data_IF_718685479057
#
_entry.id   IF_718685479057
#
_cell.length_a   1.000
_cell.length_b   1.000
_cell.length_c   1.000
_cell.angle_alpha   90.00
_cell.angle_beta   90.00
_cell.angle_gamma   90.00
#
_symmetry.space_group_name_H-M   'P 1'
#
loop_
_entity.id
_entity.type
_entity.pdbx_description
1 polymer ?
#
# COMPACT_ATOMS: atom_id res chain seq x y z
N UNK A 1 -28.35 -11.02 7.82
CA UNK A 1 -29.31 -11.44 7.59
C UNK A 1 -29.63 -11.59 6.47
N UNK A 2 -29.69 -12.26 5.74
CA UNK A 2 -29.11 -12.66 4.05
C UNK A 2 -30.81 -12.50 3.58
N UNK A 3 -31.35 -11.32 3.22
CA UNK A 3 -33.09 -11.94 2.33
C UNK A 3 -32.57 -12.67 1.70
N UNK A 4 -33.46 -13.96 1.94
CA UNK A 4 -33.94 -14.99 0.76
C UNK A 4 -34.68 -14.59 -0.43
N UNK A 5 -34.14 -14.53 -1.56
CA UNK A 5 -34.31 -13.97 -2.59
C UNK A 5 -35.76 -14.79 -3.14
N UNK A 6 -36.79 -14.26 -3.21
CA UNK A 6 -37.93 -15.41 -3.93
C UNK A 6 -38.38 -15.02 -5.05
N UNK A 7 -38.46 -16.32 -5.74
CA UNK A 7 -39.04 -16.56 -7.24
C UNK A 7 -40.19 -15.31 -7.63
N UNK A 8 -39.57 -14.90 -8.66
CA UNK A 8 -40.83 -13.30 -9.18
C UNK A 8 -41.91 -14.49 -9.08
N UNK A 9 -43.23 -13.78 -9.08
CA UNK A 9 -44.48 -14.01 -9.21
C UNK A 9 -44.95 -13.99 -10.72
N UNK A 10 -45.37 -14.93 -11.98
CA UNK A 10 -45.75 -14.85 -13.36
C UNK A 10 -47.33 -13.85 -13.30
N UNK A 11 -47.05 -12.97 -14.07
CA UNK A 11 -48.45 -12.35 -14.47
C UNK A 11 -47.94 -11.57 -15.88
N UNK A 12 -49.39 -12.17 -16.78
CA UNK A 12 -48.95 -11.97 -18.15
C UNK A 12 -49.01 -10.32 -18.50
N UNK A 13 -49.43 -9.52 -17.59
CA UNK A 13 -48.89 -8.24 -17.67
C UNK A 13 -47.32 -7.92 -17.32
N UNK A 14 -46.73 -8.67 -16.65
CA UNK A 14 -45.66 -8.53 -16.38
C UNK A 14 -44.34 -9.33 -17.39
N UNK A 15 -44.75 -10.55 -18.07
CA UNK A 15 -44.01 -11.19 -19.18
C UNK A 15 -44.14 -9.39 -20.54
N UNK A 16 -45.25 -9.29 -20.68
CA UNK A 16 -45.13 -7.94 -21.86
C UNK A 16 -44.76 -7.00 -21.57
N UNK A 17 -44.28 -6.51 -20.41
CA UNK A 17 -43.95 -5.22 -19.84
C UNK A 17 -42.50 -5.19 -19.50
N UNK A 18 -41.51 -6.83 -19.70
CA UNK A 18 -40.25 -7.47 -19.41
C UNK A 18 -40.15 -6.98 -17.78
N UNK A 19 -41.14 -7.02 -16.41
CA UNK A 19 -40.40 -6.81 -15.60
C UNK A 19 -40.57 -8.39 -14.92
N UNK A 20 -41.12 -9.22 -15.19
CA UNK A 20 -40.62 -10.97 -14.83
C UNK A 20 -39.46 -11.16 -15.19
N UNK A 21 -38.79 -10.59 -16.65
CA UNK A 21 -37.76 -11.53 -17.07
C UNK A 21 -36.67 -10.71 -16.58
N UNK A 22 -37.09 -9.71 -15.93
CA UNK A 22 -35.54 -8.84 -14.92
C UNK A 22 -35.79 -8.99 -13.85
N UNK A 23 -36.75 -9.84 -13.30
CA UNK A 23 -36.78 -10.54 -11.91
C UNK A 23 -36.46 -11.16 -11.58
N UNK A 24 -37.36 -12.43 -12.93
CA UNK A 24 -36.76 -13.42 -12.65
C UNK A 24 -34.90 -14.43 -12.90
N UNK A 25 -34.40 -12.82 -14.16
CA UNK A 25 -32.99 -13.02 -14.16
C UNK A 25 -32.64 -12.99 -12.67
N UNK A 26 -32.25 -11.78 -12.29
CA UNK A 26 -32.44 -11.39 -11.31
C UNK A 26 -32.10 -12.64 -10.10
N UNK A 27 -33.46 -13.37 -9.72
CA UNK A 27 -33.71 -14.60 -9.27
C UNK A 27 -32.32 -15.58 -9.34
N UNK A 28 -33.19 -16.16 -10.87
CA UNK A 28 -32.01 -17.08 -11.07
C UNK A 28 -30.42 -16.99 -11.24
N UNK A 29 -30.02 -15.72 -11.17
CA UNK A 29 -28.94 -15.58 -11.22
C UNK A 29 -28.27 -15.73 -9.63
N UNK A 30 -29.25 -15.46 -8.58
CA UNK A 30 -28.82 -15.58 -6.80
C UNK A 30 -28.80 -17.12 -6.52
N UNK A 31 -30.05 -17.70 -7.06
CA UNK A 31 -30.17 -19.32 -6.84
C UNK A 31 -29.69 -20.13 -7.60
N UNK A 32 -28.92 -20.05 -8.62
CA UNK A 32 -28.36 -21.53 -9.53
C UNK A 32 -26.84 -21.28 -8.84
N UNK A 33 -26.79 -22.23 -8.55
CA UNK A 33 -25.31 -22.76 -7.40
C UNK A 33 -24.28 -22.86 -9.35
N UNK A 34 -24.91 -22.95 -10.53
CA UNK A 34 -24.12 -23.05 -11.70
C UNK A 34 -23.31 -21.86 -11.84
N UNK A 35 -23.49 -20.29 -11.39
CA UNK A 35 -23.61 -19.17 -12.03
C UNK A 35 -21.68 -19.45 -11.74
N UNK A 36 -21.29 -19.68 -10.80
CA UNK A 36 -19.62 -19.29 -10.36
C UNK A 36 -18.60 -20.51 -11.58
N UNK A 37 -19.83 -22.03 -11.22
CA UNK A 37 -18.98 -22.74 -12.88
C UNK A 37 -19.00 -22.20 -13.93
N UNK A 38 -19.94 -21.79 -14.28
CA UNK A 38 -20.07 -20.90 -15.37
C UNK A 38 -19.14 -19.97 -16.24
N UNK A 39 -19.03 -18.86 -14.92
CA UNK A 39 -18.55 -18.36 -15.16
C UNK A 39 -16.67 -18.41 -14.67
N UNK A 40 -16.16 -19.58 -14.23
CA UNK A 40 -15.10 -19.76 -14.31
C UNK A 40 -14.61 -20.94 -15.74
N UNK A 41 -15.54 -21.41 -16.27
CA UNK A 41 -15.45 -22.00 -17.60
C UNK A 41 -15.31 -21.15 -18.67
N UNK A 42 -16.18 -20.14 -18.50
CA UNK A 42 -16.12 -18.46 -19.55
C UNK A 42 -14.40 -18.27 -19.68
N UNK A 43 -13.95 -17.73 -18.42
CA UNK A 43 -13.34 -17.29 -17.85
C UNK A 43 -11.84 -17.87 -18.62
N UNK A 44 -11.88 -19.50 -17.91
CA UNK A 44 -11.28 -20.57 -18.65
C UNK A 44 -10.57 -20.58 -19.89
N UNK A 45 -11.97 -20.70 -20.79
CA UNK A 45 -11.73 -20.68 -22.24
C UNK A 45 -11.25 -19.51 -22.69
N UNK A 46 -11.53 -17.83 -22.25
CA UNK A 46 -10.73 -16.93 -22.62
C UNK A 46 -9.38 -16.90 -22.59
N UNK A 47 -9.43 -16.96 -21.58
CA UNK A 47 -7.66 -17.23 -20.84
C UNK A 47 -7.11 -18.50 -22.43
N UNK A 48 -7.56 -19.60 -22.47
CA UNK A 48 -6.97 -20.56 -23.18
C UNK A 48 -6.79 -20.30 -24.82
N UNK A 49 -7.97 -19.42 -25.29
CA UNK A 49 -8.24 -19.73 -26.68
C UNK A 49 -7.63 -18.06 -27.02
N UNK A 50 -8.08 -17.01 -26.18
CA UNK A 50 -7.71 -15.58 -26.70
C UNK A 50 -6.14 -15.43 -25.92
N UNK A 51 -6.17 -15.84 -24.43
CA UNK A 51 -4.92 -15.78 -23.19
C UNK A 51 -5.61 -14.19 -23.17
N UNK A 52 -6.68 -14.15 -22.21
CA UNK A 52 -7.35 -13.20 -21.90
C UNK A 52 -7.88 -13.37 -20.20
N UNK A 53 -7.69 -12.29 -19.27
CA UNK A 53 -8.24 -12.96 -18.06
C UNK A 53 -9.22 -11.65 -17.45
N UNK A 54 -10.28 -11.77 -17.18
CA UNK A 54 -11.48 -11.13 -16.81
C UNK A 54 -11.13 -11.02 -15.21
N UNK A 55 -11.03 -9.52 -15.07
CA UNK A 55 -11.58 -9.45 -13.68
C UNK A 55 -12.37 -9.63 -12.92
N UNK A 56 -12.65 -9.78 -11.29
CA UNK A 56 -13.53 -8.91 -11.17
C UNK A 56 -14.23 -7.73 -11.28
N UNK A 57 -15.42 -7.26 -11.30
CA UNK A 57 -15.87 -6.07 -11.71
C UNK A 57 -15.30 -4.34 -10.92
N UNK A 58 -14.78 -4.98 -9.87
CA UNK A 58 -13.78 -3.75 -9.23
C UNK A 58 -12.24 -3.97 -9.85
N UNK A 59 -11.80 -4.95 -10.05
CA UNK A 59 -10.21 -5.10 -10.32
C UNK A 59 -9.95 -5.22 -11.78
N UNK A 60 -9.29 -4.15 -12.28
CA UNK A 60 -8.79 -3.73 -13.54
C UNK A 60 -7.70 -4.62 -13.88
N UNK A 61 -7.89 -5.77 -14.30
CA UNK A 61 -7.12 -7.60 -13.97
C UNK A 61 -6.18 -7.09 -15.41
N UNK A 62 -4.70 -7.03 -15.09
CA UNK A 62 -4.19 -7.16 -16.54
C UNK A 62 -3.04 -8.38 -16.71
N UNK A 63 -3.23 -9.11 -17.82
CA UNK A 63 -2.72 -10.21 -17.93
C UNK A 63 -1.50 -9.30 -18.90
N UNK A 64 0.18 -9.75 -18.31
CA UNK A 64 1.32 -9.26 -19.00
C UNK A 64 1.91 -10.14 -19.26
N UNK A 65 3.48 -9.84 -20.06
CA UNK A 65 4.19 -10.57 -20.67
C UNK A 65 5.06 -11.50 -19.99
N UNK A 66 4.85 -13.26 -20.05
CA UNK A 66 4.70 -14.74 -19.61
C UNK A 66 4.04 -14.89 -18.15
N UNK A 67 2.61 -14.62 -18.83
CA UNK A 67 1.73 -14.87 -17.60
C UNK A 67 2.26 -14.12 -16.06
N UNK A 68 2.50 -12.96 -16.11
CA UNK A 68 2.71 -11.90 -15.10
C UNK A 68 0.98 -11.15 -15.05
N UNK A 69 0.47 -11.22 -13.55
CA UNK A 69 -0.60 -10.51 -13.37
C UNK A 69 -0.12 -9.22 -12.74
N UNK A 70 -1.07 -8.08 -13.28
CA UNK A 70 -0.65 -6.66 -13.00
C UNK A 70 -2.59 -6.07 -12.40
N UNK A 71 -2.47 -4.87 -11.40
CA UNK A 71 -3.67 -4.18 -11.22
C UNK A 71 -3.19 -3.04 -12.20
N UNK A 72 -4.32 -2.39 -13.02
CA UNK A 72 -4.38 -1.82 -14.45
C UNK A 72 -3.61 -0.10 -13.13
N UNK A 73 -4.32 0.00 -12.25
CA UNK A 73 -4.08 1.55 -11.55
C UNK A 73 -2.27 1.61 -11.23
N UNK A 74 -2.08 0.34 -11.17
CA UNK A 74 -0.58 0.55 -10.70
C UNK A 74 0.17 0.70 -12.39
N UNK A 75 -0.01 0.32 -13.08
CA UNK A 75 0.12 0.16 -14.51
C UNK A 75 0.30 1.68 -15.14
N UNK A 76 -0.87 2.65 -14.89
CA UNK A 76 -1.19 3.77 -15.09
C UNK A 76 -0.31 4.67 -14.23
N UNK A 77 0.24 4.35 -13.01
CA UNK A 77 1.30 5.09 -12.51
C UNK A 77 2.17 5.03 -12.66
N UNK A 78 2.82 3.82 -13.15
CA UNK A 78 4.45 3.14 -13.91
C UNK A 78 4.33 4.58 -15.07
N UNK A 79 3.35 4.41 -15.75
CA UNK A 79 3.32 5.07 -17.39
C UNK A 79 2.84 6.52 -16.77
N UNK A 80 2.54 6.72 -15.61
CA UNK A 80 2.84 8.32 -15.06
C UNK A 80 1.29 9.00 -15.74
N UNK A 81 0.13 8.31 -16.20
CA UNK A 81 -0.65 8.58 -16.52
C UNK A 81 -2.03 9.33 -15.47
N UNK A 82 -1.06 9.02 -14.14
CA UNK A 82 -1.89 9.82 -13.16
C UNK A 82 -1.29 10.68 -12.30
N UNK A 83 0.13 11.18 -12.90
CA UNK A 83 0.85 12.11 -12.51
C UNK A 83 -0.11 13.79 -12.44
N UNK A 84 0.40 14.14 -10.91
CA UNK A 84 -0.37 15.16 -10.27
C UNK A 84 0.12 16.63 -10.37
N UNK A 85 -0.37 17.45 -10.53
CA UNK A 85 0.14 18.67 -10.62
C UNK A 85 1.46 18.83 -9.38
N UNK A 86 2.88 19.51 -8.99
CA UNK A 86 4.21 19.75 -8.34
C UNK A 86 3.39 20.33 -7.15
N UNK A 87 2.38 21.10 -7.19
CA UNK A 87 1.98 21.69 -5.79
C UNK A 87 0.52 20.77 -4.84
N UNK A 88 0.53 19.97 -5.70
CA UNK A 88 -0.37 19.45 -4.70
C UNK A 88 0.65 17.92 -4.11
N UNK A 89 2.09 17.83 -4.78
CA UNK A 89 2.80 16.90 -4.17
C UNK A 89 3.63 17.68 -3.40
N UNK A 90 4.07 18.76 -3.50
CA UNK A 90 4.22 19.86 -2.41
C UNK A 90 3.59 19.33 -1.39
N UNK A 91 2.65 19.96 -1.14
CA UNK A 91 1.19 20.21 -0.09
C UNK A 91 0.92 18.54 0.82
N UNK A 92 0.96 17.45 0.17
CA UNK A 92 1.51 16.33 0.93
C UNK A 92 2.72 16.04 1.34
N UNK A 93 4.27 16.52 0.85
CA UNK A 93 4.84 16.52 1.61
C UNK A 93 5.23 17.54 2.51
N UNK A 94 4.51 18.70 2.52
CA UNK A 94 4.63 19.53 3.87
C UNK A 94 3.58 18.74 5.12
N UNK A 95 2.59 18.12 4.88
CA UNK A 95 1.44 17.36 5.52
C UNK A 95 2.34 16.44 6.69
N UNK A 96 3.24 15.78 5.73
CA UNK A 96 3.88 14.87 6.59
C UNK A 96 5.10 15.39 6.73
N UNK A 97 6.05 16.18 6.73
CA UNK A 97 6.70 17.19 7.61
C UNK A 97 6.12 17.87 8.69
N UNK A 98 4.59 18.20 8.80
CA UNK A 98 3.93 18.37 9.75
C UNK A 98 4.06 16.96 10.47
N UNK A 99 3.42 16.21 10.40
CA UNK A 99 3.34 15.03 10.86
C UNK A 99 4.52 14.66 11.95
N UNK A 100 5.58 14.69 11.13
CA UNK A 100 6.84 14.24 11.42
C UNK A 100 7.45 15.61 12.59
N UNK A 101 7.15 16.40 12.56
CA UNK A 101 7.20 18.18 13.72
C UNK A 101 6.27 17.60 15.07
N UNK A 102 5.19 17.23 14.64
CA UNK A 102 3.90 16.82 15.29
C UNK A 102 3.91 15.95 16.40
N UNK A 103 4.92 14.75 16.00
CA UNK A 103 5.43 13.39 16.53
C UNK A 103 6.65 14.04 17.76
N UNK A 104 7.65 14.49 16.61
CA UNK A 104 9.15 14.90 17.02
C UNK A 104 8.78 15.51 18.99
N UNK A 105 7.63 16.96 18.51
CA UNK A 105 7.68 17.62 20.07
C UNK A 105 6.87 16.51 21.03
N UNK A 106 6.60 15.71 20.75
CA UNK A 106 6.39 14.39 21.79
C UNK A 106 7.33 13.55 22.25
N UNK A 107 8.79 14.05 21.86
CA UNK A 107 10.02 12.65 21.77
C UNK A 107 9.35 11.66 20.68
N UNK A 108 8.69 11.33 20.13
CA UNK A 108 8.46 10.56 19.37
C UNK A 108 9.15 10.42 17.93
N UNK A 109 10.02 9.73 17.73
CA UNK A 109 10.44 9.16 16.03
C UNK A 109 9.52 8.93 15.23
N UNK A 110 9.91 9.03 13.58
CA UNK A 110 8.91 8.72 13.02
C UNK A 110 9.71 9.01 11.22
N UNK A 111 9.71 7.91 10.83
CA UNK A 111 9.56 7.99 9.19
C UNK A 111 8.45 7.69 8.03
N UNK A 112 8.84 8.38 7.10
CA UNK A 112 7.92 7.47 5.78
C UNK A 112 8.63 6.86 4.99
N UNK A 113 7.62 5.79 4.85
CA UNK A 113 8.00 4.65 4.32
C UNK A 113 7.31 4.56 2.61
N UNK A 114 8.16 4.36 2.05
CA UNK A 114 7.86 4.26 0.30
C UNK A 114 7.75 3.04 -0.44
N UNK A 115 6.60 2.45 -0.13
CA UNK A 115 6.78 0.42 -0.90
C UNK A 115 6.98 1.29 -2.61
N UNK A 116 7.74 0.63 -3.80
CA UNK A 116 6.93 -0.20 -4.77
C UNK A 116 6.07 -0.94 -5.43
N UNK A 117 5.17 -0.54 -6.45
CA UNK A 117 4.51 -1.70 -6.99
C UNK A 117 5.39 -2.65 -7.93
N UNK A 118 4.71 -3.70 -8.17
CA UNK A 118 5.44 -4.70 -9.28
C UNK A 118 5.47 -3.80 -10.53
N UNK A 119 4.58 -3.43 -10.81
CA UNK A 119 4.85 -2.68 -12.27
C UNK A 119 5.99 -1.77 -12.55
N UNK A 120 6.54 -0.74 -11.27
CA UNK A 120 7.67 -0.09 -11.00
C UNK A 120 8.99 -0.87 -11.01
N UNK A 121 8.67 -2.03 -10.64
CA UNK A 121 10.22 -3.15 -10.90
C UNK A 121 9.81 -4.15 -11.93
N UNK A 122 8.85 -4.13 -12.34
CA UNK A 122 8.68 -5.62 -13.72
C UNK A 122 8.05 -4.99 -14.40
N UNK A 123 8.72 -3.37 -15.27
CA UNK A 123 7.35 -2.79 -16.04
C UNK A 123 7.89 -3.90 -17.55
N UNK A 124 9.17 -4.74 -18.18
CA UNK A 124 9.63 -5.27 -19.02
C UNK A 124 8.35 -6.64 -18.72
N UNK A 125 7.62 -6.76 -18.18
CA UNK A 125 6.23 -7.50 -18.52
C UNK A 125 5.23 -7.21 -18.59
N UNK A 126 4.97 -5.66 -18.65
CA UNK A 126 3.65 -5.01 -19.20
C UNK A 126 3.54 -5.34 -21.10
N UNK A 127 2.52 -5.20 -21.12
CA UNK A 127 2.06 -5.53 -22.48
C UNK A 127 2.54 -4.17 -23.02
N UNK A 128 3.31 -4.27 -24.50
CA UNK A 128 3.73 -3.38 -25.63
C UNK A 128 2.88 -2.50 -25.49
N UNK A 129 1.35 -2.92 -25.95
CA UNK A 129 0.22 -1.78 -26.26
C UNK A 129 0.22 -0.33 -25.35
N UNK A 130 0.62 -1.46 -23.77
CA UNK A 130 0.08 -0.46 -22.52
C UNK A 130 1.32 0.73 -22.69
N UNK A 131 2.83 0.38 -22.95
CA UNK A 131 3.85 0.65 -22.53
C UNK A 131 4.20 2.06 -23.69
N UNK A 132 3.02 1.78 -24.86
CA UNK A 132 3.00 2.89 -25.81
C UNK A 132 2.39 4.09 -25.32
N UNK A 133 1.22 3.32 -24.41
CA UNK A 133 0.75 5.24 -23.44
C UNK A 133 2.01 5.88 -22.71
N UNK A 134 2.82 6.02 -22.68
CA UNK A 134 3.77 6.39 -21.29
C UNK A 134 3.32 8.02 -21.70
N UNK A 135 3.31 8.87 -20.42
CA UNK A 135 3.43 9.97 -20.80
C UNK A 135 5.71 10.67 -20.46
N UNK A 136 5.90 10.27 -21.09
CA UNK A 136 7.27 10.77 -20.95
C UNK A 136 7.71 11.96 -20.76
N UNK A 137 6.63 13.19 -20.97
CA UNK A 137 6.86 14.25 -20.59
C UNK A 137 6.74 14.48 -19.39
N UNK A 138 5.78 13.93 -18.38
CA UNK A 138 5.49 13.83 -17.02
C UNK A 138 6.42 13.10 -16.11
N UNK A 139 6.75 13.44 -14.79
CA UNK A 139 7.38 13.18 -14.02
C UNK A 139 6.23 11.89 -13.06
N UNK A 140 6.69 11.40 -12.46
CA UNK A 140 5.40 10.07 -11.49
C UNK A 140 5.65 10.94 -10.54
N UNK A 141 4.43 10.76 -9.81
CA UNK A 141 4.16 11.40 -8.42
C UNK A 141 5.65 11.20 -7.19
N UNK A 142 6.08 9.92 -7.43
CA UNK A 142 7.50 9.64 -6.37
C UNK A 142 8.54 10.35 -6.89
N UNK A 143 8.67 11.15 -8.42
CA UNK A 143 9.97 11.57 -8.56
C UNK A 143 9.38 13.18 -8.46
N UNK A 144 8.48 13.33 -7.99
CA UNK A 144 8.20 14.51 -7.53
C UNK A 144 8.03 14.72 -5.80
N UNK A 145 8.21 13.81 -5.81
CA UNK A 145 7.88 13.80 -4.18
C UNK A 145 9.17 13.99 -3.18
N UNK A 146 10.13 12.80 -3.72
CA UNK A 146 11.47 12.92 -3.49
C UNK A 146 12.35 13.97 -3.14
N UNK A 147 12.55 15.41 -3.83
CA UNK A 147 13.18 16.25 -3.53
C UNK A 147 12.31 17.44 -2.65
N UNK A 148 11.07 16.94 -2.30
CA UNK A 148 10.70 17.86 -0.97
C UNK A 148 10.67 16.87 0.09
N UNK A 149 10.57 15.96 0.55
CA UNK A 149 11.07 15.48 1.25
C UNK A 149 12.29 15.34 1.59
N UNK A 150 13.18 15.75 1.24
CA UNK A 150 15.11 16.51 1.43
C UNK A 150 15.06 17.62 1.66
N UNK A 151 13.92 18.54 1.05
CA UNK A 151 14.27 19.66 1.12
C UNK A 151 13.43 20.04 2.62
N UNK A 152 12.11 19.00 3.12
CA UNK A 152 12.00 19.49 4.19
C UNK A 152 12.80 18.69 5.68
N UNK A 153 13.54 18.03 5.67
CA UNK A 153 14.41 17.43 6.47
C UNK A 153 13.46 15.96 6.55
N UNK A 154 13.10 15.62 5.94
CA UNK A 154 12.01 14.38 6.43
C UNK A 154 12.45 12.71 6.85
N UNK A 155 12.20 12.63 7.77
CA UNK A 155 12.91 11.07 7.52
C UNK A 155 12.22 10.30 7.04
N UNK A 156 12.87 9.11 5.66
CA UNK A 156 11.83 8.22 5.37
C UNK A 156 12.95 7.30 4.88
N UNK A 157 12.08 6.28 4.39
CA UNK A 157 13.04 4.68 3.74
C UNK A 157 12.68 4.43 2.14
N UNK A 158 13.55 4.75 1.64
CA UNK A 158 13.23 4.74 0.15
C UNK A 158 13.15 3.29 -0.48
N UNK A 159 11.85 2.26 -0.19
CA UNK A 159 11.69 1.41 -0.86
C UNK A 159 11.76 1.40 -2.30
N UNK A 160 11.17 2.07 -2.48
CA UNK A 160 11.08 2.16 -4.28
C UNK A 160 12.95 2.09 -4.94
N UNK A 161 13.89 2.55 -4.16
CA UNK A 161 14.73 2.74 -4.73
C UNK A 161 15.83 1.39 -4.31
N UNK A 162 15.20 1.17 -2.89
CA UNK A 162 16.07 0.26 -2.19
C UNK A 162 15.86 -1.12 -2.98
N UNK A 163 14.72 -1.39 -3.65
CA UNK A 163 14.15 -2.77 -4.11
C UNK A 163 14.29 -3.03 -5.37
N UNK A 164 14.40 -1.60 -6.96
CA UNK A 164 15.41 -1.06 -7.64
C UNK A 164 16.66 -1.75 -7.59
N UNK A 165 17.57 -1.45 -6.41
CA UNK A 165 18.94 -1.78 -6.73
C UNK A 165 18.83 -2.91 -5.92
N UNK A 166 17.75 -3.74 -5.36
CA UNK A 166 18.17 -5.12 -4.74
C UNK A 166 18.10 -6.19 -6.11
N UNK A 167 17.06 -6.04 -6.90
CA UNK A 167 16.78 -6.37 -8.40
C UNK A 167 17.87 -6.73 -9.31
N UNK A 168 19.16 -5.28 -9.26
CA UNK A 168 20.12 -5.73 -10.00
C UNK A 168 20.92 -6.57 -9.07
N UNK A 169 21.36 -6.51 -8.07
CA UNK A 169 22.09 -7.37 -7.29
C UNK A 169 21.46 -8.46 -6.68
N UNK A 170 20.59 -9.28 -7.03
CA UNK A 170 19.74 -10.58 -6.84
C UNK A 170 19.30 -11.42 -7.79
N UNK A 171 19.30 -12.48 -7.97
CA UNK A 171 18.59 -13.44 -9.27
C UNK A 171 17.37 -13.53 -8.78
N UNK A 172 17.00 -13.50 -7.31
CA UNK A 172 15.27 -13.88 -6.63
C UNK A 172 14.65 -12.64 -7.11
N UNK A 173 13.32 -13.39 -7.25
CA UNK A 173 11.93 -12.69 -7.75
C UNK A 173 11.74 -12.15 -6.43
N UNK A 174 11.10 -10.60 -6.50
CA UNK A 174 11.16 -9.94 -5.89
C UNK A 174 9.26 -9.58 -5.58
N UNK A 175 9.13 -9.70 -6.60
CA UNK A 175 7.24 -9.98 -6.49
C UNK A 175 6.81 -11.22 -7.52
N UNK A 176 5.76 -12.41 -6.91
CA UNK A 176 5.25 -12.95 -7.30
C UNK A 176 4.74 -13.13 -8.89
N UNK A 177 4.66 -13.79 -9.96
CA UNK A 177 4.06 -14.01 -10.85
C UNK A 177 2.34 -13.08 -10.60
N UNK A 178 1.65 -13.98 -10.05
CA UNK A 178 0.02 -14.17 -9.77
C UNK A 178 -0.28 -13.51 -8.70
N UNK A 179 0.60 -12.44 -8.11
CA UNK A 179 0.55 -11.76 -7.42
C UNK A 179 0.76 -10.06 -7.18
N UNK A 180 0.05 -9.22 -6.21
CA UNK A 180 0.07 -7.65 -6.37
C UNK A 180 0.93 -7.55 -5.63
N UNK A 181 1.64 -8.28 -4.34
CA UNK A 181 2.87 -7.83 -3.43
C UNK A 181 3.75 -8.37 -3.55
N UNK A 182 4.68 -7.63 -3.11
CA UNK A 182 6.45 -8.61 -2.84
C UNK A 182 6.12 -9.92 -2.07
N UNK A 183 7.00 -10.77 -2.54
CA UNK A 183 7.07 -11.61 -1.95
C UNK A 183 7.60 -11.69 -0.61
N UNK A 184 7.80 -12.86 0.25
CA UNK A 184 8.34 -13.12 1.24
C UNK A 184 9.84 -12.84 1.31
N UNK A 185 10.58 -13.08 0.05
CA UNK A 185 11.77 -12.82 0.30
C UNK A 185 12.36 -11.01 0.47
N UNK A 186 11.39 -10.21 -0.27
CA UNK A 186 11.11 -8.86 -0.50
C UNK A 186 10.50 -8.61 0.62
N UNK A 187 9.78 -8.83 1.36
CA UNK A 187 9.28 -8.67 2.50
C UNK A 187 10.21 -8.78 3.58
N UNK A 188 11.31 -9.53 3.95
CA UNK A 188 11.87 -9.67 4.90
C UNK A 188 13.18 -8.85 5.30
N UNK A 189 13.71 -8.67 3.32
CA UNK A 189 14.81 -7.35 2.99
C UNK A 189 14.61 -6.34 3.55
N UNK A 190 12.95 -5.45 3.37
CA UNK A 190 12.31 -4.88 3.73
C UNK A 190 12.14 -4.57 5.45
N UNK A 191 11.84 -5.64 6.12
CA UNK A 191 11.98 -5.67 7.83
C UNK A 191 13.31 -5.59 7.96
N UNK A 192 14.07 -6.06 7.35
CA UNK A 192 15.59 -5.23 7.81
C UNK A 192 16.10 -4.03 7.55
N UNK A 193 15.59 -3.71 6.61
CA UNK A 193 15.76 -1.86 6.35
C UNK A 193 14.72 -1.02 7.62
N UNK A 194 13.74 -1.56 7.75
CA UNK A 194 12.61 -1.20 8.68
C UNK A 194 13.71 -1.23 10.20
N UNK A 195 13.99 -2.53 10.52
CA UNK A 195 14.81 -2.40 11.81
C UNK A 195 15.95 -1.36 12.03
N UNK A 196 16.83 -1.55 10.68
CA UNK A 196 17.63 -0.33 10.94
C UNK A 196 17.72 1.06 10.94
N UNK A 197 16.37 1.02 9.88
CA UNK A 197 16.06 2.78 10.95
C UNK A 197 15.54 3.11 11.88
N UNK A 198 15.07 1.97 12.57
CA UNK A 198 13.97 2.06 13.73
C UNK A 198 15.40 2.31 14.78
N UNK A 199 16.47 1.40 14.77
CA UNK A 199 17.81 1.53 15.22
C UNK A 199 18.39 2.65 15.13
N UNK A 200 18.40 3.40 14.36
CA UNK A 200 19.49 4.86 14.05
C UNK A 200 18.33 5.77 14.49
N UNK A 201 17.12 6.01 14.89
CA UNK A 201 16.14 6.85 15.26
C UNK A 201 16.09 7.03 16.64
N UNK A 202 15.80 5.92 17.20
CA UNK A 202 15.42 6.00 18.56
C UNK A 202 16.68 5.64 19.40
N UNK A 203 18.18 5.80 18.50
CA UNK A 203 19.13 5.17 19.25
C UNK A 203 19.30 3.81 19.85
N UNK A 204 18.43 3.15 19.81
CA UNK A 204 18.42 1.64 20.74
C UNK A 204 18.40 0.52 19.85
N UNK A 205 19.42 -0.52 20.67
CA UNK A 205 19.30 -1.49 19.80
C UNK A 205 18.37 -2.54 19.98
N UNK A 206 18.12 -3.10 18.86
CA UNK A 206 16.92 -4.43 18.30
C UNK A 206 17.93 -5.75 18.11
N UNK A 207 17.28 -6.90 18.75
CA UNK A 207 17.64 -8.06 18.62
C UNK A 207 17.82 -8.18 16.93
N UNK A 208 18.36 -8.95 16.44
CA UNK A 208 18.98 -9.03 14.71
C UNK A 208 18.14 -10.36 14.29
N UNK A 209 17.45 -10.23 12.82
CA UNK A 209 17.15 -11.54 12.48
C UNK A 209 17.70 -12.27 11.11
N UNK A 210 18.19 -13.10 11.70
CA UNK A 210 19.43 -13.75 10.56
C UNK A 210 18.21 -14.82 9.44
N UNK A 211 19.25 -14.35 8.49
CA UNK A 211 18.66 -15.65 7.15
C UNK A 211 19.38 -17.08 7.97
N UNK A 212 18.67 -17.92 7.59
CA UNK A 212 19.42 -19.44 7.46
C UNK A 212 19.57 -20.09 6.62
N UNK A 213 18.03 -20.04 5.83
CA UNK A 213 18.23 -20.44 4.33
C UNK A 213 16.98 -20.10 3.89
N UNK A 214 17.08 -20.21 1.99
CA UNK A 214 15.94 -19.72 1.61
C UNK A 214 15.33 -21.08 1.19
N UNK A 215 14.04 -21.37 1.25
CA UNK A 215 13.25 -22.58 0.77
C UNK A 215 12.49 -22.40 -0.61
N UNK A 216 12.67 -22.62 -2.00
CA UNK A 216 12.09 -22.71 -2.67
C UNK A 216 10.98 -23.94 -2.81
N UNK A 217 9.30 -23.14 -3.20
CA UNK A 217 8.06 -23.81 -2.89
C UNK A 217 7.40 -23.12 -4.05
N UNK A 218 6.67 -23.65 -5.12
CA UNK A 218 5.32 -23.14 -5.92
C UNK A 218 4.25 -22.97 -4.93
N UNK A 219 3.65 -23.67 -4.20
CA UNK A 219 2.85 -23.38 -3.42
C UNK A 219 2.65 -22.43 -2.85
N UNK A 220 1.72 -21.04 -3.19
CA UNK A 220 1.81 -20.18 -3.20
C UNK A 220 1.10 -19.77 -1.40
N UNK A 221 1.66 -18.46 -0.79
CA UNK A 221 1.36 -18.52 0.68
C UNK A 221 1.18 -17.02 0.85
N UNK A 222 -0.26 -17.02 1.53
CA UNK A 222 -0.80 -15.43 1.23
C UNK A 222 -1.17 -15.19 0.39
N UNK A 223 -0.52 -13.71 0.09
CA UNK A 223 -0.88 -12.70 -1.59
C UNK A 223 0.13 -13.34 -2.67
N UNK A 224 0.82 -14.29 -2.26
CA UNK A 224 1.82 -14.84 -3.76
C UNK A 224 0.69 -14.98 -5.10
N UNK A 225 -0.43 -15.53 -4.68
CA UNK A 225 -1.44 -15.73 -5.77
C UNK A 225 -3.03 -15.12 -5.84
N UNK A 226 -2.73 -13.81 -5.12
CA UNK A 226 -3.92 -13.01 -4.74
C UNK A 226 -4.60 -12.20 -6.31
N UNK A 227 -3.93 -12.38 -7.21
CA UNK A 227 -4.20 -11.85 -8.46
C UNK A 227 -5.07 -13.29 -9.19
N UNK A 228 -3.90 -14.08 -9.19
CA UNK A 228 -4.23 -15.58 -9.66
C UNK A 228 -5.77 -15.97 -9.30
N UNK A 229 -5.81 -15.82 -7.65
CA UNK A 229 -7.44 -16.27 -7.44
C UNK A 229 -8.03 -15.53 -8.22
N UNK A 230 -8.23 -14.31 -8.47
CA UNK A 230 -9.20 -13.01 -9.05
C UNK A 230 -9.63 -13.50 -10.08
N UNK A 231 -8.51 -13.97 -10.99
CA UNK A 231 -9.03 -14.25 -12.18
C UNK A 231 -9.92 -15.36 -12.77
N UNK A 232 -10.64 -16.01 -11.32
CA UNK A 232 -11.57 -17.05 -11.31
C UNK A 232 -11.15 -17.76 -12.56
N UNK A 233 -9.96 -18.88 -12.59
CA UNK A 233 -9.98 -19.99 -13.32
C UNK A 233 -9.79 -21.14 -12.63
N UNK A 234 -10.16 -22.20 -13.40
CA UNK A 234 -9.90 -23.52 -12.55
C UNK A 234 -8.62 -24.13 -12.81
N UNK A 235 -7.80 -23.50 -13.89
CA UNK A 235 -6.26 -24.10 -13.64
C UNK A 235 -5.43 -22.80 -13.65
N UNK A 236 -5.07 -22.32 -12.76
CA UNK A 236 -4.25 -20.52 -12.18
C UNK A 236 -2.51 -21.22 -11.81
N UNK A 237 -2.22 -22.66 -12.46
CA UNK A 237 -0.81 -23.01 -12.80
C UNK A 237 0.25 -21.74 -13.04
N UNK A 238 -0.71 -21.30 -14.42
CA UNK A 238 0.42 -20.34 -15.28
C UNK A 238 0.43 -19.08 -14.75
N UNK A 239 0.55 -18.90 -13.48
CA UNK A 239 0.50 -17.52 -13.15
C UNK A 239 1.56 -18.15 -11.47
N UNK A 240 1.94 -19.45 -11.35
CA UNK A 240 2.62 -19.63 -10.26
C UNK A 240 3.75 -20.03 -10.53
N UNK A 241 5.20 -19.28 -9.38
CA UNK A 241 6.38 -19.25 -9.62
C UNK A 241 7.00 -20.48 -8.29
N UNK A 242 7.84 -20.19 -8.36
CA UNK A 242 8.63 -20.47 -7.47
C UNK A 242 9.24 -20.06 -6.39
N UNK A 243 8.86 -19.57 -5.58
CA UNK A 243 8.90 -18.45 -4.28
C UNK A 243 10.03 -18.60 -3.73
N UNK A 244 11.25 -17.33 -3.47
CA UNK A 244 11.59 -17.65 -2.31
C UNK A 244 11.25 -17.28 -0.43
N UNK A 245 11.19 -18.29 0.14
CA UNK A 245 10.63 -18.06 1.41
C UNK A 245 11.97 -18.39 2.66
N UNK A 246 12.39 -17.31 3.11
CA UNK A 246 13.27 -17.14 3.86
C UNK A 246 12.94 -18.11 5.59
N UNK A 247 13.48 -18.65 5.61
CA UNK A 247 13.93 -19.55 6.68
C UNK A 247 14.83 -18.52 7.84
N UNK A 248 13.75 -17.96 8.68
CA UNK A 248 14.85 -16.56 9.50
C UNK A 248 15.07 -17.41 11.03
N UNK A 249 16.15 -16.81 11.86
CA UNK A 249 16.18 -16.49 13.03
C UNK A 249 16.75 -15.32 13.91
N UNK A 250 15.67 -15.55 14.76
CA UNK A 250 15.81 -14.13 16.07
C UNK A 250 17.42 -14.74 16.58
N UNK A 251 18.60 -13.52 16.37
CA UNK A 251 19.83 -13.66 17.42
C UNK A 251 19.49 -12.62 18.38
N UNK A 252 19.81 -13.23 19.70
CA UNK A 252 19.94 -11.99 20.83
C UNK A 252 20.63 -11.43 20.88
N UNK A 253 20.78 -10.27 20.67
CA UNK A 253 21.36 -8.80 21.24
C UNK A 253 21.64 -8.40 22.86
N UNK A 254 22.92 -7.93 23.29
CA UNK A 254 22.65 -7.82 24.91
C UNK A 254 22.31 -6.41 24.90
N UNK A 255 21.15 -6.07 26.04
CA UNK A 255 21.44 -4.79 25.69
C UNK A 255 19.89 -3.98 25.26
N UNK A 256 19.46 -5.40 24.12
CA UNK A 256 18.28 -4.70 22.52
C UNK A 256 16.95 -4.71 23.52
N UNK A 257 16.26 -3.76 23.15
CA UNK A 257 14.62 -3.65 23.68
C UNK A 257 13.58 -4.08 22.05
N UNK A 258 12.56 -4.45 22.65
CA UNK A 258 12.00 -4.43 21.85
C UNK A 258 10.88 -3.41 21.67
N UNK A 259 10.94 -2.20 20.57
CA UNK A 259 10.56 -1.13 20.66
C UNK A 259 8.50 -1.51 20.55
N UNK A 260 7.79 -0.13 20.45
CA UNK A 260 6.61 -0.39 20.62
C UNK A 260 6.51 0.94 19.57
N UNK A 261 5.68 -0.33 18.52
CA UNK A 261 5.86 0.06 16.98
C UNK A 261 4.29 0.51 16.57
N UNK A 262 4.04 1.73 15.97
CA UNK A 262 2.85 1.70 15.14
C UNK A 262 3.47 2.04 14.06
N UNK A 263 2.74 1.18 12.89
CA UNK A 263 2.77 1.23 11.73
C UNK A 263 1.19 1.28 11.39
N UNK A 264 1.77 2.48 10.44
CA UNK A 264 0.07 3.04 9.57
C UNK A 264 0.21 3.03 8.38
N UNK A 265 -0.12 1.59 7.03
CA UNK A 265 0.11 1.98 6.04
C UNK A 265 -0.62 1.16 4.94
N UNK A 266 -0.39 1.02 3.19
CA UNK A 266 -1.10 0.02 3.02
C UNK A 266 -1.07 -1.37 3.16
N UNK A 267 -1.49 -1.72 2.44
CA UNK A 267 -1.71 -3.25 2.64
C UNK A 267 0.30 -3.71 2.44
N UNK A 268 0.88 -3.20 1.73
CA UNK A 268 2.24 -3.60 1.32
C UNK A 268 3.25 -3.67 2.93
N UNK A 269 3.05 -2.73 3.74
CA UNK A 269 3.11 -2.95 5.21
C UNK A 269 3.39 -4.24 5.81
N UNK A 270 2.04 -5.40 5.02
CA UNK A 270 1.59 -6.25 6.21
C UNK A 270 2.60 -7.94 6.05
N UNK A 271 3.88 -7.47 5.40
CA UNK A 271 4.48 -8.77 4.76
C UNK A 271 5.90 -8.40 6.02
N UNK A 272 6.17 -7.25 6.01
CA UNK A 272 7.72 -6.53 6.77
C UNK A 272 7.16 -6.87 8.06
N UNK A 273 5.72 -5.91 9.02
CA UNK A 273 5.40 -6.13 10.36
C UNK A 273 5.48 -7.55 10.59
N UNK A 274 4.80 -8.78 9.80
CA UNK A 274 4.51 -9.42 9.63
C UNK A 274 5.86 -10.35 10.93
N UNK A 275 7.30 -9.93 9.56
CA UNK A 275 8.80 -10.56 9.97
C UNK A 275 9.10 -9.85 11.56
N UNK A 276 8.80 -8.32 11.68
CA UNK A 276 8.98 -8.08 13.10
C UNK A 276 8.13 -8.83 14.24
N UNK A 277 6.74 -8.95 13.98
CA UNK A 277 5.96 -9.66 15.21
C UNK A 277 6.43 -11.08 15.17
N UNK A 278 6.75 -12.18 14.33
CA UNK A 278 6.06 -13.33 14.26
C UNK A 278 8.03 -13.31 14.96
N UNK A 279 8.87 -13.31 14.77
CA UNK A 279 10.36 -12.94 15.25
C UNK A 279 10.13 -12.80 16.18
N UNK A 280 9.30 -12.11 17.15
CA UNK A 280 9.36 -11.11 18.41
C UNK A 280 10.41 -10.01 18.52
N UNK A 281 10.72 -9.70 17.71
CA UNK A 281 11.33 -8.01 17.51
C UNK A 281 11.45 -6.84 17.45
N UNK A 282 9.79 -6.92 17.91
CA UNK A 282 9.14 -5.60 18.47
C UNK A 282 8.11 -6.07 19.32
N UNK A 283 7.60 -5.23 20.60
CA UNK A 283 7.40 -5.31 21.54
C UNK A 283 5.44 -5.92 21.06
N UNK A 284 5.25 -6.61 21.85
CA UNK A 284 3.50 -7.12 21.48
C UNK A 284 2.41 -6.15 21.43
N UNK A 285 2.82 -4.85 22.06
CA UNK A 285 2.16 -3.69 22.06
C UNK A 285 2.47 -2.80 20.93
N UNK A 286 2.59 -3.42 20.16
CA UNK A 286 2.89 -2.87 18.69
C UNK A 286 1.67 -2.76 17.62
N UNK A 287 1.09 -1.81 16.90
CA UNK A 287 -0.02 -2.02 16.33
C UNK A 287 0.14 -1.94 14.85
N UNK A 288 -0.37 -2.07 14.19
CA UNK A 288 -0.57 -2.13 12.61
C UNK A 288 -2.10 -1.44 11.99
N UNK A 289 -2.26 -0.26 11.26
CA UNK A 289 -3.22 0.25 10.87
C UNK A 289 -3.28 0.11 9.42
N UNK A 290 -4.25 -0.12 8.61
CA UNK A 290 -4.54 0.05 7.52
C UNK A 290 -5.30 1.79 7.31
N UNK A 291 -4.36 2.67 6.83
CA UNK A 291 -4.81 3.99 7.58
C UNK A 291 -6.05 4.20 6.39
N UNK A 292 -6.44 3.81 4.84
CA UNK A 292 -7.96 4.28 4.35
C UNK A 292 -9.14 3.59 5.25
N UNK A 293 -9.13 2.83 6.08
CA UNK A 293 -9.91 1.51 6.66
C UNK A 293 -10.59 2.38 8.11
N UNK A 294 -9.19 3.31 8.63
CA UNK A 294 -9.75 4.49 9.90
C UNK A 294 -10.79 5.67 10.00
N UNK A 295 -12.03 5.13 10.54
CA UNK A 295 -13.11 6.30 10.71
C UNK A 295 -12.92 7.08 11.12
N UNK A 296 -11.92 7.15 11.89
CA UNK A 296 -11.60 8.13 13.59
C UNK A 296 -10.52 7.38 14.23
N UNK A 297 -9.51 8.68 14.74
CA UNK A 297 -8.58 8.80 15.74
C UNK A 297 -8.87 7.74 17.05
N UNK A 298 -9.83 8.24 17.69
CA UNK A 298 -10.73 7.58 18.97
C UNK A 298 -10.38 6.05 19.02
N UNK A 299 -9.63 5.41 18.06
CA UNK A 299 -9.11 3.96 18.17
C UNK A 299 -7.74 4.01 18.31
N UNK A 300 -7.13 5.10 18.49
CA UNK A 300 -5.60 5.33 18.64
C UNK A 300 -5.01 6.30 19.34
N UNK A 301 -6.07 7.05 20.09
CA UNK A 301 -5.73 8.07 20.83
C UNK A 301 -4.81 8.18 22.02
N UNK A 302 -5.13 6.23 22.95
CA UNK A 302 -4.19 6.25 23.99
C UNK A 302 -3.08 5.74 23.21
N UNK A 303 -2.78 5.75 22.13
CA UNK A 303 -1.41 4.46 21.65
C UNK A 303 -0.48 5.52 20.97
N UNK A 304 -0.74 6.76 20.72
CA UNK A 304 0.61 7.39 20.25
C UNK A 304 1.21 8.08 21.05
N UNK A 305 1.06 7.74 22.14
CA UNK A 305 1.58 8.79 23.36
C UNK A 305 2.64 7.83 23.87
N UNK A 306 2.60 6.14 23.89
CA UNK A 306 3.19 5.25 24.41
C UNK A 306 4.12 4.87 23.21
N UNK A 307 4.14 4.92 21.94
CA UNK A 307 4.80 4.91 20.97
C UNK A 307 6.57 5.25 21.22
N UNK A 308 7.44 3.92 20.76
CA UNK A 308 8.61 4.23 20.72
C UNK A 308 9.06 4.83 19.37
N UNK A 309 8.33 4.48 18.61
CA UNK A 309 8.43 5.26 16.41
C UNK A 309 6.61 4.63 16.34
N UNK A 310 6.86 6.29 15.43
CA UNK A 310 5.62 6.12 14.36
C UNK A 310 6.16 5.75 12.67
N UNK A 311 5.23 4.81 12.29
CA UNK A 311 6.01 4.83 10.76
C UNK A 311 4.55 4.63 9.88
N UNK A 312 4.98 5.61 8.81
CA UNK A 312 3.78 5.68 8.02
C UNK A 312 4.11 5.21 6.47
N UNK A 313 3.65 4.51 5.86
CA UNK A 313 3.86 3.87 5.29
C UNK A 313 2.95 4.15 3.67
N UNK A 314 3.10 4.37 2.86
CA UNK A 314 2.50 4.54 1.44
C UNK A 314 3.51 4.13 -0.14
N UNK A 315 2.03 2.79 -0.98
CA UNK A 315 2.51 2.24 -1.80
C UNK A 315 2.73 3.83 -3.17
N UNK A 316 3.79 3.66 -4.19
CA UNK A 316 3.85 4.82 -4.92
C UNK A 316 2.72 5.23 -5.98
N UNK A 317 1.54 4.20 -5.88
CA UNK A 317 -0.15 4.57 -6.66
C UNK A 317 -0.70 5.92 -5.04
N UNK A 318 -0.33 5.35 -4.14
CA UNK A 318 -1.18 6.19 -3.19
C UNK A 318 -0.66 7.59 -2.74
N UNK A 319 0.81 7.95 -3.08
CA UNK A 319 1.19 9.12 -2.48
C UNK A 319 0.86 10.57 -2.89
N UNK A 320 -0.41 10.45 -4.22
CA UNK A 320 -1.43 11.62 -4.48
C UNK A 320 -2.43 11.52 -3.02
N UNK A 321 -3.25 10.69 -2.36
CA UNK A 321 -3.93 10.54 -1.70
C UNK A 321 -3.45 10.35 -0.35
N UNK A 322 -2.34 11.11 0.38
CA UNK A 322 -2.13 10.65 1.54
C UNK A 322 -2.73 11.63 2.71
N UNK A 323 -3.11 12.47 1.95
CA UNK A 323 -4.06 13.74 2.84
C UNK A 323 -5.49 13.23 2.59
N UNK A 324 -6.06 11.72 2.74
CA UNK A 324 -7.35 11.33 3.18
C UNK A 324 -6.94 10.83 4.23
N UNK A 325 -7.43 10.08 5.36
CA UNK A 325 -7.12 8.94 6.29
C UNK A 325 -6.80 9.39 7.18
N UNK A 326 -5.65 8.90 7.34
CA UNK A 326 -4.53 8.61 8.76
C UNK A 326 -4.02 9.94 9.04
N UNK A 327 -3.22 10.85 7.99
CA UNK A 327 -2.43 11.84 7.88
C UNK A 327 -3.37 13.25 8.75
N UNK A 328 -4.45 13.58 7.80
CA UNK A 328 -5.43 14.45 8.31
C UNK A 328 -6.10 14.18 9.83
N UNK A 329 -6.57 13.20 10.25
CA UNK A 329 -6.86 12.39 11.46
C UNK A 329 -6.10 13.02 12.58
N UNK A 330 -4.59 12.35 12.55
CA UNK A 330 -3.35 12.30 13.40
C UNK A 330 -3.13 14.21 13.77
N UNK A 331 -3.21 14.65 12.30
CA UNK A 331 -2.88 16.02 12.25
C UNK A 331 -3.63 17.10 13.47
N UNK A 332 -5.13 16.65 12.89
CA UNK A 332 -6.12 17.69 13.62
C UNK A 332 -6.30 16.88 15.48
N UNK A 333 -5.52 16.10 15.91
CA UNK A 333 -5.42 15.84 17.29
C UNK A 333 -4.00 16.38 17.86
N UNK A 334 -3.21 16.90 16.94
CA UNK A 334 -2.12 17.36 17.31
C UNK A 334 -2.38 19.15 17.28
N UNK A 335 -3.69 19.54 16.44
CA UNK A 335 -4.17 20.98 16.62
C UNK A 335 -4.67 21.04 18.11
N UNK A 336 -6.06 20.23 18.16
CA UNK A 336 -6.71 20.18 19.50
C UNK A 336 -5.44 20.26 20.95
N UNK A 337 -4.45 19.57 20.39
CA UNK A 337 -3.60 19.52 22.11
C UNK A 337 -2.24 20.80 22.10
N UNK A 338 -2.58 21.35 20.84
CA UNK A 338 -1.64 22.89 21.42
C UNK A 338 -2.03 23.67 22.25
N UNK A 339 -1.34 23.79 22.86
CA UNK A 339 -2.24 25.13 24.36
C UNK A 339 -2.18 26.29 23.71
N UNK A 340 -3.70 27.27 24.05
CA UNK A 340 -3.86 27.92 23.84
C UNK A 340 -3.02 29.62 23.60
N UNK A 341 -1.48 28.93 23.85
CA UNK A 341 -0.72 30.42 24.07
C UNK A 341 0.58 30.71 22.65
N UNK A 342 -0.29 29.33 21.83
CA UNK A 342 0.67 29.96 20.43
C UNK A 342 0.19 30.87 19.30
N UNK A 343 -0.81 31.53 19.75
CA UNK A 343 -1.60 32.40 18.93
C UNK A 343 -1.23 33.94 19.50
N UNK A 344 0.05 34.16 19.63
CA UNK A 344 1.06 35.16 20.40
C UNK A 344 2.00 35.91 19.23
N UNK A 345 1.40 36.79 18.24
CA UNK A 345 2.45 37.95 17.51
C UNK A 345 2.31 37.70 16.16
N UNK A 346 1.37 38.92 15.55
CA UNK A 346 1.97 39.15 14.11
C UNK A 346 0.71 40.07 14.26
N UNK A 347 0.55 41.26 15.07
CA UNK A 347 -0.49 42.43 14.83
C UNK A 347 0.59 43.76 15.36
N UNK A 348 1.41 44.09 15.13
CA UNK A 348 2.07 45.32 15.21
C UNK A 348 2.48 45.81 13.68
N UNK A 349 1.08 46.78 13.54
CA UNK A 349 1.04 47.69 12.49
C UNK A 349 2.52 48.65 12.56
N UNK A 350 3.46 48.63 12.77
CA UNK A 350 4.37 50.08 12.79
C UNK A 350 4.02 50.27 11.27
N UNK A 351 3.39 51.61 11.54
CA UNK A 351 3.13 52.96 11.25
C UNK A 351 4.45 53.59 10.31
N UNK A 352 4.77 54.01 9.02
CA UNK A 352 5.93 54.28 8.34
C UNK A 352 5.82 55.96 9.11
N UNK A 353 7.41 55.99 9.42
CA UNK A 353 7.41 57.57 10.00
C UNK A 353 7.36 58.65 8.69
N UNK A 354 7.02 59.84 9.03
CA UNK A 354 6.16 60.91 8.40
C UNK A 354 7.63 61.73 8.00
N UNK A 355 8.42 62.09 6.96
CA UNK A 355 8.98 62.76 6.61
C UNK A 355 8.72 64.26 6.59
N UNK A 356 9.36 64.72 7.77
CA UNK A 356 9.01 66.13 7.49
C UNK A 356 10.19 67.17 6.88
N UNK A 357 9.82 67.62 6.02
CA UNK A 357 10.56 69.11 5.74
C UNK A 357 10.99 70.29 6.17
N UNK A 358 12.08 70.09 6.65
CA UNK A 358 12.61 71.38 6.32
C UNK A 358 14.47 71.70 6.35
#
# INVERSE_FOLDING_TARGET
MEKKVVMPDFTVSSWFDGSFQRRFEGWYDQVHGLRDIATRTDNQINFLLFHQVSGQENLDLVLGKRNNLYVRPYINNYLKLDSQPVEKIRAVAEQIRDLQNGLAAKGIPFFFMISPSKATIYPEYIPDYMICQMNEQALSNYQKLIPFLKEFGINYLDGMKFISDLKKQCNYPLFPRGGTHWNFFTSYQMALQIMQRIETLTQKKMHKLLLKKIEWDRTPRRSDDDLARLANLWDTSPFLDENPYPVVQKKPVKGAVLPNVLLAGASFANGPYWYLTKNHLISDLSDRYVYYHMKSIGDMDQDISERDIVILESTVLELPFLNRGFMPLVLSEFEKMRPPFFNGGSDQKSSPPRCGFH
#
